data_IF_215631839039
#
_entry.id   IF_215631839039
#
_cell.length_a   1.000
_cell.length_b   1.000
_cell.length_c   1.000
_cell.angle_alpha   90.00
_cell.angle_beta   90.00
_cell.angle_gamma   90.00
#
_symmetry.space_group_name_H-M   'P 1'
#
loop_
_entity.id
_entity.type
_entity.pdbx_description
1 polymer ?
#
# COMPACT_ATOMS: atom_id res chain seq x y z
N UNK A 1 -14.14 0.22 -10.35
CA UNK A 1 -13.42 -1.05 -9.31
C UNK A 1 -12.22 -1.86 -10.01
N UNK A 2 -10.98 -1.20 -9.58
CA UNK A 2 -10.10 -2.45 -9.65
C UNK A 2 -9.96 -3.50 -8.72
N UNK A 3 -10.63 -4.68 -9.68
CA UNK A 3 -10.41 -5.74 -9.35
C UNK A 3 -9.36 -6.79 -9.25
N UNK A 4 -8.67 -7.49 -8.48
CA UNK A 4 -6.86 -7.59 -8.42
C UNK A 4 -7.33 -9.39 -8.25
N UNK A 5 -8.15 -9.65 -7.20
CA UNK A 5 -8.40 -11.24 -7.04
C UNK A 5 -9.71 -11.34 -6.79
N UNK A 6 -10.36 -12.31 -7.32
CA UNK A 6 -11.11 -13.22 -7.40
C UNK A 6 -11.68 -13.73 -6.08
N UNK A 7 -12.69 -13.17 -4.86
CA UNK A 7 -13.03 -14.17 -3.60
C UNK A 7 -13.53 -15.06 -4.00
N UNK A 8 -14.50 -15.48 -4.76
CA UNK A 8 -14.80 -16.67 -4.56
C UNK A 8 -13.88 -17.81 -5.37
N UNK A 9 -13.32 -17.50 -6.30
CA UNK A 9 -12.19 -18.27 -6.80
C UNK A 9 -11.09 -18.35 -6.20
N UNK A 10 -11.12 -17.69 -5.28
CA UNK A 10 -9.61 -17.68 -4.44
C UNK A 10 -8.06 -17.58 -5.49
N UNK A 11 -8.33 -16.75 -7.18
CA UNK A 11 -7.83 -16.28 -8.11
C UNK A 11 -6.96 -15.05 -8.64
N UNK A 12 -5.90 -14.72 -8.64
CA UNK A 12 -5.26 -13.25 -8.95
C UNK A 12 -5.69 -13.34 -10.11
N UNK A 13 -6.52 -12.18 -10.36
CA UNK A 13 -7.38 -11.58 -11.59
C UNK A 13 -6.70 -10.08 -11.93
N UNK A 14 -5.98 -9.60 -12.00
CA UNK A 14 -5.00 -8.48 -12.16
C UNK A 14 -4.33 -8.51 -12.56
N UNK A 15 -3.69 -7.18 -12.98
CA UNK A 15 -2.30 -7.66 -14.09
C UNK A 15 -1.12 -7.82 -13.33
N UNK A 16 -0.26 -8.39 -13.86
CA UNK A 16 -0.08 -8.62 -15.18
C UNK A 16 -0.61 -10.17 -16.04
N UNK A 17 -1.37 -10.46 -15.04
CA UNK A 17 -2.16 -11.31 -15.61
C UNK A 17 -3.06 -11.39 -16.94
N UNK A 18 -2.95 -11.89 -18.32
CA UNK A 18 -3.20 -11.50 -19.12
C UNK A 18 -4.43 -12.94 -19.69
N UNK A 19 -4.43 -13.84 -19.27
CA UNK A 19 -5.28 -15.11 -19.80
C UNK A 19 -5.91 -15.69 -18.73
N UNK A 20 -6.86 -16.54 -18.64
CA UNK A 20 -7.75 -17.34 -17.63
C UNK A 20 -5.92 -18.05 -17.14
N UNK A 21 -5.15 -18.64 -17.85
CA UNK A 21 -4.04 -19.58 -17.80
C UNK A 21 -3.12 -18.70 -16.80
N UNK A 22 -3.19 -17.52 -17.44
CA UNK A 22 -1.98 -17.05 -16.22
C UNK A 22 -2.45 -16.41 -14.86
N UNK A 23 -3.79 -16.99 -14.48
CA UNK A 23 -4.45 -16.85 -13.13
C UNK A 23 -3.81 -17.58 -12.16
N UNK A 24 -3.17 -16.89 -11.06
CA UNK A 24 -2.77 -17.77 -9.89
C UNK A 24 -3.86 -18.09 -8.80
N UNK A 25 -3.49 -19.69 -8.38
CA UNK A 25 -4.37 -20.11 -7.51
C UNK A 25 -3.72 -19.04 -6.31
N UNK A 26 -4.65 -18.78 -5.03
CA UNK A 26 -4.40 -18.00 -4.21
C UNK A 26 -4.79 -18.87 -3.00
N UNK A 27 -5.43 -20.33 -2.82
CA UNK A 27 -5.90 -20.78 -1.82
C UNK A 27 -5.01 -20.89 -0.65
N UNK A 28 -3.49 -21.00 -0.93
CA UNK A 28 -2.63 -21.12 0.16
C UNK A 28 -1.80 -19.90 0.74
N UNK A 29 -2.30 -19.06 -0.15
CA UNK A 29 -1.66 -17.74 0.17
C UNK A 29 -2.91 -16.75 0.37
N UNK A 30 -2.82 -17.12 2.09
CA UNK A 30 -4.49 -16.28 3.21
C UNK A 30 -3.93 -14.51 3.66
N UNK A 31 -2.61 -14.26 3.43
CA UNK A 31 -2.38 -13.33 3.26
C UNK A 31 -2.61 -12.00 2.27
N UNK A 32 -2.70 -13.01 0.96
CA UNK A 32 -3.15 -12.28 -0.58
C UNK A 32 -4.59 -12.04 -0.07
N UNK A 33 -5.11 -12.63 -0.24
CA UNK A 33 -6.62 -12.83 0.01
C UNK A 33 -7.17 -12.24 1.37
N UNK A 34 -6.39 -11.50 2.29
CA UNK A 34 -6.34 -10.69 3.34
C UNK A 34 -6.18 -9.30 2.66
N UNK A 35 -5.31 -9.32 1.86
CA UNK A 35 -5.08 -8.08 1.24
C UNK A 35 -6.34 -7.37 0.51
N UNK A 36 -6.69 -8.24 -0.26
CA UNK A 36 -7.46 -7.93 -1.63
C UNK A 36 -9.01 -7.87 -0.44
N UNK A 37 -9.37 -8.49 0.45
CA UNK A 37 -10.48 -7.80 1.27
C UNK A 37 -10.32 -6.66 1.99
N UNK A 38 -9.50 -5.86 2.23
CA UNK A 38 -8.72 -4.82 2.66
C UNK A 38 -8.75 -3.66 1.70
N UNK A 39 -8.29 -3.83 0.22
CA UNK A 39 -8.56 -3.22 -0.89
C UNK A 39 -9.95 -3.20 -1.33
N UNK A 40 -10.67 -3.93 -0.91
CA UNK A 40 -12.45 -3.95 -0.90
C UNK A 40 -12.83 -2.95 -0.08
N UNK A 41 -12.21 -3.21 1.18
CA UNK A 41 -13.48 -2.02 1.75
C UNK A 41 -12.52 -1.02 1.95
N UNK A 42 -11.15 -0.21 1.75
CA UNK A 42 -10.48 0.55 1.00
C UNK A 42 -11.20 1.23 -0.20
N UNK A 43 -12.18 0.63 -1.24
CA UNK A 43 -12.50 1.68 -2.24
C UNK A 43 -14.15 1.39 -1.77
N UNK A 44 -14.16 0.81 -0.52
CA UNK A 44 -15.86 1.13 -0.66
C UNK A 44 -15.84 2.41 0.42
N UNK A 45 -14.83 2.73 1.49
CA UNK A 45 -14.54 3.87 2.34
C UNK A 45 -14.70 5.00 1.77
N UNK A 46 -13.50 5.14 0.73
CA UNK A 46 -12.83 6.15 0.44
C UNK A 46 -13.13 6.38 -1.01
N UNK A 47 -13.98 5.49 -1.82
CA UNK A 47 -14.09 5.64 -3.62
C UNK A 47 -12.84 5.12 -3.78
N UNK A 48 -13.42 4.93 -5.32
CA UNK A 48 -12.05 4.60 -6.29
C UNK A 48 -11.23 5.50 -6.56
N UNK A 49 -11.57 7.11 -6.66
CA UNK A 49 -10.67 7.67 -7.08
C UNK A 49 -8.95 7.79 -5.51
N UNK A 50 -9.26 7.90 -4.66
CA UNK A 50 -8.58 8.15 -3.74
C UNK A 50 -7.94 6.70 -3.15
N UNK A 51 -8.87 5.73 -3.38
CA UNK A 51 -8.17 4.32 -3.45
C UNK A 51 -6.91 4.00 -4.97
N UNK A 52 -7.02 4.75 -6.04
CA UNK A 52 -5.90 4.43 -6.83
C UNK A 52 -4.92 5.49 -6.37
N UNK A 53 -5.46 6.96 -6.42
CA UNK A 53 -3.94 7.54 -5.69
C UNK A 53 -3.59 7.12 -4.60
N UNK A 54 -4.09 6.79 -3.71
CA UNK A 54 -3.25 6.02 -2.31
C UNK A 54 -2.36 4.45 -2.53
N UNK A 55 -2.81 3.85 -3.58
CA UNK A 55 -1.78 2.80 -4.04
C UNK A 55 -1.14 3.59 -4.97
N UNK A 56 -1.15 4.58 -5.66
CA UNK A 56 -0.02 4.81 -6.58
C UNK A 56 1.28 5.39 -5.49
N UNK A 57 0.64 6.31 -4.42
CA UNK A 57 1.93 6.69 -3.21
C UNK A 57 2.54 5.49 -2.93
N UNK A 58 1.55 4.95 -2.57
CA UNK A 58 2.07 3.33 -1.38
C UNK A 58 3.07 2.62 -2.28
N UNK A 59 3.17 2.38 -3.92
CA UNK A 59 4.31 2.00 -4.47
C UNK A 59 5.40 2.54 -4.61
N UNK A 60 5.53 4.05 -4.76
CA UNK A 60 6.66 5.08 -4.55
C UNK A 60 7.04 4.96 -3.26
N UNK A 61 6.55 4.64 -2.52
CA UNK A 61 6.78 4.79 -0.81
C UNK A 61 7.68 3.27 -0.73
N UNK A 62 7.18 2.22 -1.63
CA UNK A 62 8.20 1.31 -1.28
C UNK A 62 9.00 0.74 -1.88
N UNK A 63 8.76 1.33 -3.43
CA UNK A 63 9.96 1.81 -4.33
C UNK A 63 11.18 2.30 -3.40
N UNK A 64 11.16 3.20 -2.95
CA UNK A 64 12.20 4.31 -2.47
C UNK A 64 12.45 3.55 -1.22
N UNK A 65 11.86 3.26 -0.11
CA UNK A 65 12.34 1.60 0.88
C UNK A 65 13.06 0.77 0.34
N UNK A 66 12.55 -0.28 -0.90
CA UNK A 66 13.32 -0.75 -1.08
C UNK A 66 14.79 -0.77 -1.89
N UNK A 67 15.05 0.75 -2.54
CA UNK A 67 15.78 1.16 -2.98
C UNK A 67 16.99 1.45 -1.66
N UNK A 68 16.30 2.33 -0.58
CA UNK A 68 17.29 2.71 0.44
C UNK A 68 17.58 1.38 1.20
N UNK A 69 16.94 1.01 1.23
CA UNK A 69 17.19 -0.54 2.22
C UNK A 69 18.18 -1.24 1.71
N UNK A 70 18.55 -1.28 0.74
CA UNK A 70 19.23 -2.15 -0.58
C UNK A 70 19.06 -3.11 -0.54
N UNK A 71 17.47 -2.89 -0.68
CA UNK A 71 16.63 -4.42 -0.50
C UNK A 71 16.63 -4.89 -2.18
N UNK A 72 17.47 -5.41 -2.89
CA UNK A 72 17.50 -5.81 -4.76
C UNK A 72 16.25 -6.91 -4.77
N UNK A 73 15.85 -7.63 -4.28
CA UNK A 73 15.22 -9.07 -4.09
C UNK A 73 13.82 -8.34 -3.56
N UNK A 74 13.36 -7.06 -3.28
CA UNK A 74 12.15 -6.41 -2.89
C UNK A 74 10.89 -6.82 -3.87
N UNK A 75 9.82 -7.77 -3.85
CA UNK A 75 8.91 -8.07 -4.63
C UNK A 75 8.35 -6.67 -5.42
N UNK A 76 8.00 -5.57 -4.61
CA UNK A 76 7.81 -4.58 -5.36
C UNK A 76 8.55 -3.95 -6.63
N UNK A 77 9.71 -4.08 -6.56
CA UNK A 77 10.46 -4.35 -7.72
C UNK A 77 10.92 -4.90 -9.08
N UNK A 78 9.99 -6.11 -8.72
CA UNK A 78 9.89 -7.17 -10.02
C UNK A 78 9.02 -6.59 -10.62
N UNK A 79 8.79 -6.96 -12.19
CA UNK A 79 8.02 -6.77 -12.98
C UNK A 79 6.95 -8.09 -13.58
N UNK A 80 7.49 -9.54 -12.59
CA UNK A 80 6.94 -10.32 -12.77
C UNK A 80 5.30 -10.73 -11.82
N UNK A 81 4.20 -11.74 -12.48
CA UNK A 81 3.13 -12.30 -11.85
C UNK A 81 3.49 -12.12 -10.30
N UNK A 82 4.31 -13.15 -10.02
CA UNK A 82 4.63 -14.00 -8.73
C UNK A 82 4.89 -12.77 -7.73
N UNK A 83 5.94 -11.76 -8.42
CA UNK A 83 6.27 -10.55 -7.92
C UNK A 83 5.47 -9.31 -7.14
N UNK A 84 4.41 -9.24 -8.35
CA UNK A 84 3.48 -8.58 -8.06
C UNK A 84 2.46 -9.23 -6.98
N UNK A 85 2.11 -10.33 -6.81
CA UNK A 85 1.43 -10.87 -5.90
C UNK A 85 2.25 -10.85 -4.55
N UNK A 86 3.12 -11.30 -4.67
CA UNK A 86 4.25 -10.95 -3.70
C UNK A 86 4.44 -9.56 -2.73
N UNK A 87 4.01 -8.57 -3.29
CA UNK A 87 4.29 -7.33 -3.08
C UNK A 87 2.47 -6.50 -2.56
N UNK A 88 1.71 -7.31 -3.15
CA UNK A 88 0.54 -6.70 -2.90
C UNK A 88 -0.02 -6.62 -1.17
N UNK A 89 0.48 -7.81 -0.31
CA UNK A 89 -0.32 -6.98 0.88
C UNK A 89 -0.12 -5.89 1.48
N UNK A 90 1.73 -5.97 1.13
CA UNK A 90 2.65 -4.87 1.34
C UNK A 90 1.85 -2.99 0.74
N UNK A 91 1.47 -3.30 -0.28
CA UNK A 91 0.92 -2.40 -1.54
C UNK A 91 -0.32 -1.79 -0.62
N UNK A 92 -1.35 -2.55 -0.48
CA UNK A 92 -2.37 -2.72 0.00
C UNK A 92 -2.73 -1.73 1.88
N UNK A 93 -1.28 -2.55 2.36
CA UNK A 93 -1.19 -2.00 3.84
C UNK A 93 -0.74 -0.35 3.56
N UNK A 94 0.26 -0.57 3.17
CA UNK A 94 0.72 0.88 3.09
C UNK A 94 -0.25 1.96 2.42
N UNK A 95 -1.10 1.71 1.39
CA UNK A 95 -2.18 2.64 0.99
C UNK A 95 -3.37 2.89 1.86
N UNK A 96 -3.97 2.00 2.87
CA UNK A 96 -4.99 1.87 3.80
C UNK A 96 -4.26 3.05 4.65
N UNK A 97 -2.84 2.38 5.20
CA UNK A 97 -2.47 4.11 6.09
C UNK A 97 -2.68 4.90 5.43
N UNK A 98 -2.18 5.40 4.57
CA UNK A 98 -1.84 6.55 4.20
C UNK A 98 -3.97 6.83 3.52
N UNK A 99 -4.81 6.73 2.96
CA UNK A 99 -5.77 7.02 3.12
C UNK A 99 -6.67 7.09 4.31
N UNK A 100 -6.55 6.68 5.32
CA UNK A 100 -6.76 6.81 6.92
C UNK A 100 -6.52 7.84 7.35
N UNK A 101 -5.26 8.80 6.86
CA UNK A 101 -4.45 9.65 7.55
C UNK A 101 -4.23 10.86 6.69
N UNK A 102 -4.76 10.79 5.16
CA UNK A 102 -4.88 11.84 4.36
C UNK A 102 -5.38 13.30 4.96
N UNK A 103 -6.04 13.19 5.52
CA UNK A 103 -7.40 14.02 6.00
C UNK A 103 -6.75 15.19 7.41
N UNK A 104 -6.11 14.09 7.93
CA UNK A 104 -5.62 14.63 9.02
C UNK A 104 -3.69 15.39 9.62
N UNK A 105 -3.12 15.03 8.31
CA UNK A 105 -1.84 15.59 8.23
C UNK A 105 -1.70 17.02 8.56
N UNK A 106 -2.52 18.11 8.20
CA UNK A 106 -3.15 19.00 8.45
C UNK A 106 -2.34 19.22 10.01
N UNK A 107 -3.31 18.23 10.90
CA UNK A 107 -3.53 19.00 12.41
C UNK A 107 -1.97 18.45 12.97
N UNK A 108 -1.42 19.00 13.85
CA UNK A 108 -0.16 18.49 14.66
C UNK A 108 -0.40 17.31 15.53
N UNK A 109 0.53 16.29 15.13
CA UNK A 109 0.48 14.89 16.48
C UNK A 109 0.00 14.83 17.33
N UNK A 110 -0.67 15.69 18.34
CA UNK A 110 -0.62 16.24 19.49
C UNK A 110 -0.11 15.12 21.13
N UNK A 111 -0.79 13.69 20.11
CA UNK A 111 -0.56 12.78 21.11
C UNK A 111 0.30 12.18 21.46
N UNK A 112 1.59 12.04 21.16
CA UNK A 112 2.83 11.51 20.84
C UNK A 112 4.02 11.68 21.18
N UNK A 113 4.13 13.27 20.68
CA UNK A 113 5.29 13.72 20.36
C UNK A 113 6.50 13.64 19.26
N UNK A 114 6.04 12.86 18.17
CA UNK A 114 6.70 12.29 16.98
C UNK A 114 5.86 13.36 15.97
N UNK A 115 6.77 14.02 15.04
CA UNK A 115 6.23 14.20 13.86
C UNK A 115 5.47 13.25 13.13
N UNK A 116 4.40 13.80 12.26
CA UNK A 116 3.67 12.54 11.41
C UNK A 116 4.28 11.51 10.62
N UNK A 117 5.65 11.81 10.16
CA UNK A 117 6.00 10.85 9.33
C UNK A 117 6.54 9.60 10.00
N UNK A 118 7.41 9.77 11.50
CA UNK A 118 7.58 8.94 12.21
C UNK A 118 6.21 8.33 12.51
N UNK A 119 5.07 9.07 12.70
CA UNK A 119 3.84 7.97 13.56
C UNK A 119 3.22 7.40 12.02
N UNK A 120 3.32 7.74 11.02
CA UNK A 120 3.12 7.34 9.84
C UNK A 120 3.68 5.89 9.43
N UNK A 121 4.97 5.76 9.98
CA UNK A 121 5.78 4.93 9.75
C UNK A 121 5.48 3.87 10.75
N UNK A 122 5.58 4.08 11.82
CA UNK A 122 4.81 3.49 13.11
C UNK A 122 4.14 2.20 12.73
N UNK A 123 2.68 2.88 12.27
CA UNK A 123 1.41 2.25 11.69
C UNK A 123 1.23 1.62 10.39
N UNK A 124 2.64 2.17 9.55
CA UNK A 124 2.88 0.90 8.44
C UNK A 124 3.54 -0.05 8.63
N UNK A 125 4.71 -0.11 9.49
CA UNK A 125 5.55 -1.50 10.30
C UNK A 125 4.49 -2.32 11.22
N UNK A 126 3.65 -2.12 11.91
CA UNK A 126 2.40 -2.21 12.45
C UNK A 126 1.15 -3.16 11.28
N UNK A 127 1.13 -2.78 10.69
CA UNK A 127 -0.16 -2.41 9.56
C UNK A 127 0.75 -3.91 8.34
N UNK A 128 2.07 -3.71 8.15
CA UNK A 128 2.22 -4.71 6.87
C UNK A 128 3.14 -5.97 7.85
N UNK A 129 3.50 -5.76 9.12
CA UNK A 129 4.49 -6.28 9.18
C UNK A 129 5.72 -6.31 9.43
N UNK A 130 6.56 -5.33 8.82
CA UNK A 130 7.57 -4.76 8.14
C UNK A 130 8.17 -3.72 9.00
N UNK A 131 10.00 -3.65 8.95
CA UNK A 131 10.44 -3.14 10.08
C UNK A 131 11.55 -2.17 8.44
N UNK A 132 10.15 -0.77 8.40
CA UNK A 132 11.24 -0.12 7.53
C UNK A 132 11.58 1.27 8.67
N UNK A 133 12.81 2.15 8.61
CA UNK A 133 13.64 2.51 9.19
C UNK A 133 13.78 4.15 8.97
N UNK A 134 13.40 4.26 7.67
CA UNK A 134 13.48 5.79 6.57
C UNK A 134 12.28 6.50 6.81
N UNK A 135 11.92 7.61 7.87
CA UNK A 135 10.52 8.09 7.92
C UNK A 135 10.86 8.97 6.05
N UNK A 136 11.61 9.48 5.40
CA UNK A 136 11.90 10.19 4.76
C UNK A 136 10.61 10.49 3.24
N UNK A 137 10.44 9.23 2.49
CA UNK A 137 9.30 8.66 2.01
C UNK A 137 7.78 9.83 2.29
N UNK A 138 7.83 9.12 3.60
CA UNK A 138 6.81 9.77 4.28
C UNK A 138 6.70 11.34 4.53
N UNK A 139 7.41 11.98 4.99
CA UNK A 139 7.81 13.27 5.12
C UNK A 139 7.55 14.00 3.82
N UNK A 140 8.14 13.68 2.36
CA UNK A 140 7.15 14.19 1.58
C UNK A 140 6.29 14.23 1.06
N UNK A 141 5.65 12.85 1.58
CA UNK A 141 4.33 12.70 1.04
C UNK A 141 3.18 13.64 2.09
N UNK A 142 3.84 13.77 3.27
CA UNK A 142 3.14 14.51 4.06
C UNK A 142 3.13 16.28 3.83
N UNK A 143 3.89 16.65 3.56
CA UNK A 143 4.25 17.55 2.70
C UNK A 143 3.46 18.29 2.11
N UNK A 144 3.11 16.97 0.65
CA UNK A 144 2.55 17.03 -0.38
C UNK A 144 1.26 16.95 0.02
N UNK A 145 0.59 16.12 0.77
CA UNK A 145 -0.72 15.98 1.09
C UNK A 145 -1.35 17.43 1.87
N UNK A 146 -0.38 18.47 2.42
CA UNK A 146 -0.63 20.01 3.38
C UNK A 146 -0.78 20.96 2.14
N UNK A 147 0.02 20.88 1.20
CA UNK A 147 0.12 21.73 0.07
C UNK A 147 -1.41 21.81 -0.82
N UNK A 148 -1.66 19.79 -0.57
CA UNK A 148 -3.03 19.85 -1.01
C UNK A 148 -4.30 20.33 -0.99
N UNK A 149 -4.34 20.77 0.51
CA UNK A 149 -5.49 21.52 1.37
C UNK A 149 -5.04 22.52 1.62
N UNK A 150 -4.31 22.96 1.15
CA UNK A 150 -3.99 24.96 0.98
C UNK A 150 -4.22 25.41 0.18
N UNK A 151 -4.89 24.22 -1.41
CA UNK A 151 -5.83 24.64 -2.82
C UNK A 151 -7.09 24.79 -2.52
#
# INVERSE_FOLDING_TARGET
>A
MHVTVCQRHRRWIGAPARTLDDQKDLRNQHHVLAAARRHGALVRRYGTQRSITTLREARHILIYWANAEKSATAPILGTTLAAHIAAYPDLVGVASVLAAYSDHVEQPVTATGIGWPSYLLEQINQRTGRVHRDPGPLQDWVNHQRLIAEN
#
